data_IF_679739190558
#
_entry.id   IF_679739190558
#
_cell.length_a   1.000
_cell.length_b   1.000
_cell.length_c   1.000
_cell.angle_alpha   90.00
_cell.angle_beta   90.00
_cell.angle_gamma   90.00
#
_symmetry.space_group_name_H-M   'P 1'
#
loop_
_entity.id
_entity.type
_entity.pdbx_description
1 polymer ?
#
# COMPACT_ATOMS: atom_id res chain seq x y z
N UNK A 1 -52.41 14.57 56.81
CA UNK A 1 -52.72 13.71 55.72
C UNK A 1 -51.74 13.36 54.90
N UNK A 2 -51.58 12.22 54.97
CA UNK A 2 -50.29 11.25 54.30
C UNK A 2 -49.29 11.86 52.77
N UNK A 3 -48.55 11.70 52.69
CA UNK A 3 -47.58 11.47 51.46
C UNK A 3 -46.48 11.43 51.85
N UNK A 4 -45.35 10.70 52.27
CA UNK A 4 -43.97 10.02 51.77
C UNK A 4 -43.67 10.62 50.19
N UNK A 5 -42.48 10.58 50.05
CA UNK A 5 -41.65 10.14 49.40
C UNK A 5 -40.70 10.97 49.02
N UNK A 6 -39.49 10.37 49.77
CA UNK A 6 -37.88 10.75 49.62
C UNK A 6 -37.04 10.72 48.27
N UNK A 7 -36.08 11.73 48.18
CA UNK A 7 -35.11 11.13 47.28
C UNK A 7 -34.93 11.98 45.92
N UNK A 8 -33.71 12.76 45.43
CA UNK A 8 -32.67 12.44 46.19
C UNK A 8 -32.23 13.98 45.81
N UNK A 9 -31.02 14.03 46.34
CA UNK A 9 -30.27 15.72 46.27
C UNK A 9 -29.57 15.85 45.10
N UNK A 10 -29.90 16.95 44.33
CA UNK A 10 -29.05 17.49 43.18
C UNK A 10 -27.54 17.74 43.52
N UNK A 11 -26.87 16.80 43.30
CA UNK A 11 -25.12 17.21 43.40
C UNK A 11 -24.77 17.21 41.93
N UNK A 12 -24.35 18.25 41.61
CA UNK A 12 -23.79 18.51 40.46
C UNK A 12 -22.14 17.50 40.43
N UNK A 13 -22.69 16.22 39.67
CA UNK A 13 -21.05 16.16 38.90
C UNK A 13 -20.90 16.89 37.69
N UNK A 14 -20.48 17.68 37.77
CA UNK A 14 -19.47 17.99 36.36
C UNK A 14 -18.14 17.38 36.56
N UNK A 15 -18.32 16.22 35.45
CA UNK A 15 -17.47 15.57 34.93
C UNK A 15 -16.49 16.47 33.93
N UNK A 16 -15.70 17.32 35.05
CA UNK A 16 -14.55 17.77 33.89
C UNK A 16 -13.91 16.41 33.36
N UNK A 17 -14.44 15.88 32.30
CA UNK A 17 -13.15 14.90 31.36
C UNK A 17 -12.14 16.38 30.77
N UNK A 18 -11.52 15.99 31.67
CA UNK A 18 -9.90 16.49 30.96
C UNK A 18 -9.97 15.79 29.81
N UNK A 19 -10.18 16.61 28.57
CA UNK A 19 -9.17 16.40 27.63
C UNK A 19 -7.73 16.40 27.91
N UNK A 20 -7.53 15.43 28.41
CA UNK A 20 -5.72 14.84 27.26
C UNK A 20 -6.17 14.61 25.89
N UNK A 21 -5.87 15.72 25.33
CA UNK A 21 -4.95 15.60 24.47
C UNK A 21 -4.06 14.62 24.08
N UNK A 22 -3.85 13.70 24.30
CA UNK A 22 -3.25 12.94 24.14
C UNK A 22 -1.83 13.88 23.26
N UNK A 23 -0.99 14.01 23.91
CA UNK A 23 0.45 14.43 22.63
C UNK A 23 0.50 13.43 22.02
N UNK A 24 0.61 13.80 20.72
CA UNK A 24 1.11 13.09 19.67
C UNK A 24 2.81 12.66 20.31
N UNK A 25 2.77 11.44 20.70
CA UNK A 25 4.36 10.99 21.23
C UNK A 25 5.39 11.92 20.19
N UNK A 26 6.25 13.06 21.07
CA UNK A 26 7.27 13.29 20.42
C UNK A 26 8.08 12.69 19.79
N UNK A 27 8.19 12.23 18.56
CA UNK A 27 8.74 11.10 18.04
C UNK A 27 10.27 12.17 18.16
N UNK A 28 11.54 11.85 19.07
CA UNK A 28 12.39 12.29 19.61
C UNK A 28 13.59 11.10 18.62
N UNK A 29 13.08 10.32 17.72
CA UNK A 29 13.70 9.87 17.02
C UNK A 29 14.42 10.82 15.68
N UNK A 30 14.99 10.14 14.78
CA UNK A 30 15.68 11.19 13.83
C UNK A 30 14.76 11.42 12.77
N UNK A 31 14.94 12.75 12.97
CA UNK A 31 14.03 13.29 11.80
C UNK A 31 13.66 12.64 10.69
N UNK A 32 12.40 12.34 10.20
CA UNK A 32 12.17 11.12 9.24
C UNK A 32 12.66 11.99 7.88
N UNK A 33 13.87 11.51 7.35
CA UNK A 33 14.89 11.43 6.45
C UNK A 33 14.32 10.79 5.18
N UNK A 34 13.71 11.06 4.30
CA UNK A 34 13.17 10.10 3.06
C UNK A 34 13.94 9.21 3.07
N UNK A 35 13.56 7.73 3.21
CA UNK A 35 14.42 6.53 2.63
C UNK A 35 14.51 6.27 1.71
N UNK A 36 13.55 7.15 0.58
CA UNK A 36 13.40 7.39 -0.92
C UNK A 36 14.25 8.83 -1.24
N UNK A 37 15.37 8.60 -2.24
CA UNK A 37 15.13 9.58 -2.90
C UNK A 37 14.55 9.56 -4.31
N UNK A 38 13.71 10.43 -4.51
CA UNK A 38 12.41 10.73 -5.65
C UNK A 38 13.92 11.37 -6.43
N UNK A 39 14.53 9.59 -7.45
CA UNK A 39 14.64 10.27 -9.24
C UNK A 39 14.21 11.03 -9.45
N UNK A 40 15.20 12.12 -10.09
CA UNK A 40 14.54 13.07 -11.47
C UNK A 40 13.22 12.18 -12.52
N UNK A 41 12.22 13.15 -12.46
CA UNK A 41 11.34 12.26 -13.86
C UNK A 41 12.04 11.72 -14.96
N UNK A 42 12.11 10.45 -14.44
CA UNK A 42 12.73 9.90 -15.62
C UNK A 42 11.27 10.02 -16.38
N UNK A 43 11.90 10.22 -17.60
CA UNK A 43 11.00 9.46 -18.61
C UNK A 43 10.41 8.44 -19.14
N UNK A 44 9.19 8.12 -19.65
CA UNK A 44 8.88 6.80 -19.22
C UNK A 44 9.99 6.16 -20.34
N UNK A 45 10.48 4.64 -19.12
CA UNK A 45 11.66 3.99 -19.89
C UNK A 45 10.98 4.17 -21.64
N UNK A 46 11.64 4.11 -22.49
CA UNK A 46 11.17 4.20 -24.01
C UNK A 46 11.00 2.41 -23.96
N UNK A 47 9.74 2.32 -25.03
CA UNK A 47 9.05 0.91 -25.33
C UNK A 47 10.29 0.38 -25.78
N UNK A 48 10.57 -1.03 -25.23
CA UNK A 48 11.60 -1.87 -26.07
C UNK A 48 11.28 -2.02 -27.48
N UNK A 49 12.77 -1.78 -28.50
CA UNK A 49 12.70 -1.78 -29.55
C UNK A 49 11.57 -2.54 -30.67
N UNK A 50 10.45 -2.38 -31.15
CA UNK A 50 9.42 -3.32 -31.57
C UNK A 50 7.98 -3.33 -30.61
N UNK A 51 8.28 -2.94 -30.17
CA UNK A 51 6.75 -2.51 -29.28
C UNK A 51 6.11 -1.60 -29.55
N UNK A 52 5.07 -1.65 -29.47
CA UNK A 52 4.26 -0.16 -29.82
C UNK A 52 3.31 0.25 -28.16
N UNK A 53 3.49 1.33 -28.03
CA UNK A 53 2.69 1.72 -26.68
C UNK A 53 1.16 1.28 -26.97
N UNK A 54 1.02 0.51 -25.33
CA UNK A 54 -0.60 0.21 -25.57
C UNK A 54 -1.22 1.27 -25.55
N UNK A 55 -2.57 0.73 -26.62
CA UNK A 55 -3.65 1.51 -27.00
C UNK A 55 -4.56 2.19 -26.25
N UNK A 56 -4.20 1.56 -25.11
CA UNK A 56 -5.55 2.14 -23.79
C UNK A 56 -4.26 2.62 -23.13
N UNK A 57 -4.72 3.74 -22.96
CA UNK A 57 -4.41 5.28 -21.54
C UNK A 57 -5.02 4.37 -20.62
N UNK A 58 -4.28 4.39 -19.27
CA UNK A 58 -4.97 4.67 -18.04
C UNK A 58 -5.76 5.35 -17.87
N UNK A 59 -6.69 5.03 -17.79
CA UNK A 59 -8.11 6.39 -16.86
C UNK A 59 -7.52 6.62 -15.74
N UNK A 60 -7.64 8.20 -15.91
CA UNK A 60 -7.16 9.22 -14.86
C UNK A 60 -7.60 10.22 -14.47
N UNK A 61 -7.64 10.75 -13.26
CA UNK A 61 -7.95 12.46 -13.33
C UNK A 61 -7.01 12.95 -12.38
N UNK A 62 -7.33 14.31 -12.23
CA UNK A 62 -6.41 15.62 -11.47
C UNK A 62 -7.10 15.69 -10.68
N UNK A 63 -6.97 16.10 -9.22
CA UNK A 63 -7.17 16.99 -7.93
C UNK A 63 -5.93 17.52 -7.37
N UNK A 64 -6.45 18.25 -6.51
CA UNK A 64 -5.20 19.12 -5.20
C UNK A 64 -6.09 19.67 -4.14
N UNK A 65 -5.20 19.74 -3.31
CA UNK A 65 -5.39 20.13 -1.59
C UNK A 65 -4.75 21.58 -1.48
N UNK A 66 -5.10 22.08 -0.59
CA UNK A 66 -3.86 23.19 0.03
C UNK A 66 -3.09 22.54 1.36
N UNK A 67 -2.24 22.38 1.71
CA UNK A 67 -1.67 21.93 2.62
C UNK A 67 -1.64 22.65 3.97
N UNK A 68 -1.52 21.73 4.88
CA UNK A 68 -1.06 22.83 6.37
C UNK A 68 -0.27 24.24 6.40
N UNK A 69 0.86 24.21 5.35
CA UNK A 69 1.80 25.55 5.26
C UNK A 69 0.92 26.32 4.15
N UNK A 70 -0.47 25.75 3.63
CA UNK A 70 -0.98 27.26 2.63
C UNK A 70 -0.38 26.88 0.98
N UNK A 71 0.32 25.67 0.61
CA UNK A 71 0.87 25.37 -0.74
C UNK A 71 -0.37 24.41 -1.32
N UNK A 72 -0.47 25.23 -2.20
CA UNK A 72 -1.21 24.24 -3.20
C UNK A 72 -0.59 23.21 -3.64
N UNK A 73 -0.88 21.84 -3.62
CA UNK A 73 -0.56 20.47 -3.74
C UNK A 73 -1.66 19.80 -5.12
N UNK A 74 -0.84 19.66 -6.17
CA UNK A 74 -2.22 18.98 -7.33
C UNK A 74 -1.37 17.27 -7.54
N UNK A 75 -2.50 16.65 -7.54
CA UNK A 75 -2.03 14.79 -7.78
C UNK A 75 -2.78 14.56 -9.27
N UNK A 76 -2.18 13.43 -9.57
CA UNK A 76 -2.79 12.49 -10.79
C UNK A 76 -2.92 11.10 -10.00
N UNK A 77 -4.11 11.03 -9.77
CA UNK A 77 -4.50 9.40 -9.84
C UNK A 77 -5.12 8.56 -10.66
N UNK A 78 -4.92 7.95 -10.43
CA UNK A 78 -5.77 6.42 -11.92
C UNK A 78 -6.89 5.90 -11.26
N UNK A 79 -7.71 5.99 -11.79
CA UNK A 79 -9.18 5.85 -12.05
C UNK A 79 -10.13 6.67 -12.36
N UNK A 80 -11.33 6.54 -12.03
CA UNK A 80 -12.45 7.50 -12.30
C UNK A 80 -12.50 8.59 -10.80
N UNK A 81 -13.13 9.83 -11.16
CA UNK A 81 -12.72 10.98 -9.69
C UNK A 81 -13.80 10.71 -9.11
N UNK A 82 -13.62 10.17 -7.88
CA UNK A 82 -14.96 9.81 -6.75
C UNK A 82 -15.77 11.23 -6.87
N UNK A 83 -15.28 12.48 -6.83
CA UNK A 83 -16.05 13.68 -6.81
C UNK A 83 -17.73 14.12 -7.86
N UNK A 84 -16.99 13.29 -9.05
CA UNK A 84 -18.25 13.39 -10.17
C UNK A 84 -18.77 11.96 -10.48
N UNK A 85 -18.01 10.60 -10.22
CA UNK A 85 -18.22 9.37 -10.94
C UNK A 85 -18.63 8.33 -9.58
N UNK A 86 -19.53 7.52 -9.49
CA UNK A 86 -20.16 6.60 -9.10
C UNK A 86 -19.98 5.11 -9.38
N UNK A 87 -18.50 5.21 -10.22
CA UNK A 87 -18.67 3.82 -11.05
C UNK A 87 -17.17 3.01 -10.69
N UNK A 88 -16.96 2.00 -10.62
CA UNK A 88 -15.57 1.06 -10.55
C UNK A 88 -14.51 1.47 -11.38
N UNK A 89 -13.36 1.40 -11.41
CA UNK A 89 -12.12 1.62 -12.82
C UNK A 89 -11.58 0.07 -12.63
N UNK A 90 -11.42 -0.78 -13.18
CA UNK A 90 -10.55 -2.09 -13.66
C UNK A 90 -9.35 -1.90 -14.31
N UNK A 91 -8.46 -2.27 -13.61
CA UNK A 91 -6.81 -2.09 -13.69
C UNK A 91 -6.07 -3.44 -13.67
N UNK A 92 -5.44 -4.18 -15.14
CA UNK A 92 -5.54 -5.12 -15.56
C UNK A 92 -3.78 -4.87 -14.81
N UNK A 93 -3.45 -6.30 -13.82
CA UNK A 93 -2.25 -5.87 -13.15
C UNK A 93 -1.86 -7.46 -13.46
N UNK A 94 -0.49 -7.22 -13.80
CA UNK A 94 0.82 -8.92 -14.36
C UNK A 94 1.55 -8.85 -13.25
N UNK A 95 1.22 -10.09 -12.63
CA UNK A 95 2.57 -10.43 -12.01
C UNK A 95 3.81 -11.24 -12.20
N UNK A 96 4.70 -10.08 -12.06
CA UNK A 96 6.11 -10.54 -12.35
C UNK A 96 7.05 -11.53 -11.40
N UNK A 97 7.09 -12.34 -11.63
CA UNK A 97 8.31 -13.17 -10.46
C UNK A 97 9.69 -12.34 -10.60
N UNK A 98 10.23 -11.79 -9.56
CA UNK A 98 12.18 -11.62 -9.66
C UNK A 98 12.44 -12.75 -8.70
N UNK A 99 13.73 -13.16 -9.07
CA UNK A 99 14.60 -14.46 -8.46
C UNK A 99 15.90 -13.47 -8.54
N UNK A 100 16.00 -13.56 -6.81
CA UNK A 100 17.58 -13.10 -6.30
C UNK A 100 18.60 -14.17 -7.10
N UNK A 101 19.70 -14.07 -7.30
CA UNK A 101 21.05 -15.20 -6.77
C UNK A 101 22.13 -14.28 -5.90
N UNK A 102 22.62 -14.71 -4.68
CA UNK A 102 23.36 -14.73 -4.06
C UNK A 102 24.84 -15.84 -4.38
N UNK A 103 26.00 -15.12 -4.68
CA UNK A 103 27.00 -16.56 -4.45
C UNK A 103 27.55 -16.71 -3.59
N UNK A 104 28.75 -17.20 -3.54
CA UNK A 104 29.12 -17.71 -2.30
C UNK A 104 29.45 -16.83 -1.36
N UNK A 105 30.49 -15.39 -2.19
CA UNK A 105 31.02 -14.50 -1.38
C UNK A 105 30.34 -13.15 -0.94
N UNK A 106 28.49 -13.77 -1.40
CA UNK A 106 27.77 -12.52 -0.58
C UNK A 106 26.38 -13.21 -0.02
N UNK A 107 26.65 -14.65 0.54
CA UNK A 107 25.55 -15.20 1.36
C UNK A 107 25.00 -16.48 0.88
N UNK A 108 25.63 -16.96 -0.55
CA UNK A 108 25.37 -18.51 -1.13
C UNK A 108 23.74 -18.77 -0.80
N UNK A 109 23.06 -17.69 -1.52
CA UNK A 109 21.40 -18.03 -1.27
C UNK A 109 20.67 -17.59 -2.70
N UNK A 110 19.70 -18.14 -2.42
CA UNK A 110 18.71 -18.12 -3.85
C UNK A 110 17.15 -17.74 -3.39
N UNK A 111 16.62 -16.57 -3.83
CA UNK A 111 15.25 -16.38 -3.10
C UNK A 111 14.65 -16.25 -4.59
N UNK A 112 13.55 -17.09 -4.40
CA UNK A 112 12.50 -17.66 -5.72
C UNK A 112 10.99 -17.80 -5.54
N UNK A 113 10.26 -17.21 -5.56
CA UNK A 113 8.87 -16.76 -5.19
C UNK A 113 7.82 -17.82 -5.51
N UNK A 114 8.59 -18.25 -6.47
CA UNK A 114 7.75 -20.11 -7.08
C UNK A 114 8.27 -21.36 -6.01
N UNK A 115 8.89 -21.24 -5.25
CA UNK A 115 9.37 -22.54 -4.11
C UNK A 115 8.46 -21.80 -3.08
N UNK A 116 8.12 -22.42 -2.32
CA UNK A 116 7.86 -22.70 -0.97
C UNK A 116 8.25 -22.08 0.33
N UNK A 117 7.96 -20.89 0.73
CA UNK A 117 8.56 -19.96 1.55
C UNK A 117 7.76 -19.72 2.98
N UNK A 118 8.80 -19.35 3.98
CA UNK A 118 7.76 -19.51 5.42
C UNK A 118 7.53 -17.84 5.16
N UNK A 119 6.50 -17.72 4.45
CA UNK A 119 6.07 -16.47 4.76
C UNK A 119 3.85 -16.87 5.20
N UNK A 120 3.84 -15.92 6.24
CA UNK A 120 2.71 -15.75 7.08
C UNK A 120 2.42 -17.34 8.06
N UNK A 121 2.12 -18.02 6.83
CA UNK A 121 1.72 -19.69 7.54
C UNK A 121 2.96 -20.35 6.99
N UNK A 122 3.71 -20.56 6.25
CA UNK A 122 4.62 -21.38 5.98
C UNK A 122 3.91 -22.31 4.53
N UNK A 123 3.06 -22.48 4.39
CA UNK A 123 2.37 -23.35 3.37
C UNK A 123 2.18 -23.14 2.39
N UNK A 124 2.34 -21.64 1.69
CA UNK A 124 1.85 -22.04 0.25
C UNK A 124 3.70 -20.51 -0.44
N UNK A 125 3.56 -20.95 -1.49
CA UNK A 125 4.69 -20.36 -2.28
C UNK A 125 4.08 -18.31 -2.47
N UNK A 126 5.18 -17.63 -2.47
CA UNK A 126 4.93 -16.15 -2.42
C UNK A 126 4.17 -15.95 -3.94
N UNK A 127 3.88 -16.91 -5.07
CA UNK A 127 3.62 -17.09 -6.82
C UNK A 127 1.61 -17.45 -5.80
N UNK A 128 1.92 -18.01 -4.72
CA UNK A 128 0.40 -18.50 -4.56
C UNK A 128 -0.35 -17.35 -3.66
N UNK A 129 0.63 -17.33 -2.77
CA UNK A 129 -0.10 -16.60 -1.36
C UNK A 129 -0.57 -15.08 -1.96
N UNK A 130 0.49 -14.41 -2.56
CA UNK A 130 0.24 -12.89 -3.15
C UNK A 130 -1.33 -12.68 -4.08
N UNK A 131 -1.55 -13.48 -4.95
CA UNK A 131 -3.02 -13.36 -5.23
C UNK A 131 -4.01 -13.64 -4.39
N UNK A 132 -4.11 -14.29 -2.86
CA UNK A 132 -4.86 -14.49 -2.10
C UNK A 132 -4.74 -13.24 -0.88
N UNK A 133 -3.88 -12.74 -1.17
CA UNK A 133 -3.60 -11.66 0.22
C UNK A 133 -4.67 -10.03 -0.45
N UNK A 134 -5.56 -9.33 0.28
CA UNK A 134 -5.44 -8.11 1.01
C UNK A 134 -5.75 -7.17 -0.93
N UNK A 135 -4.15 -7.49 -1.19
CA UNK A 135 -4.12 -6.82 -2.32
C UNK A 135 -5.21 -7.25 -4.06
N UNK A 136 -5.09 -8.32 -3.53
CA UNK A 136 -5.99 -8.90 -4.56
C UNK A 136 -7.04 -9.40 -4.17
N UNK A 137 -7.72 -9.86 -3.32
CA UNK A 137 -8.50 -10.68 -2.75
C UNK A 137 -9.80 -8.84 -1.55
N UNK A 138 -10.75 -9.11 -2.38
CA UNK A 138 -11.90 -7.71 -1.96
C UNK A 138 -12.59 -8.28 -0.55
N UNK A 139 -12.54 -9.31 -0.45
CA UNK A 139 -13.85 -9.56 1.00
C UNK A 139 -13.28 -9.08 1.83
N UNK A 140 -12.42 -8.44 2.04
CA UNK A 140 -11.94 -8.00 3.73
C UNK A 140 -12.58 -6.20 4.08
N UNK A 141 -13.68 -6.59 5.04
CA UNK A 141 -13.94 -4.65 5.54
C UNK A 141 -12.97 -4.16 6.13
N UNK A 142 -12.73 -3.33 5.79
CA UNK A 142 -11.53 -2.11 6.21
C UNK A 142 -11.93 -0.97 6.74
N UNK A 143 -11.74 -0.52 7.85
CA UNK A 143 -11.77 0.96 8.28
C UNK A 143 -10.63 1.70 8.67
N UNK A 144 -10.67 3.18 8.41
CA UNK A 144 -9.55 4.15 9.08
C UNK A 144 -10.31 4.96 9.97
N UNK A 145 -9.82 4.78 11.57
CA UNK A 145 -10.15 5.49 11.96
C UNK A 145 -11.63 4.92 12.55
N UNK A 146 -12.69 6.56 12.41
CA UNK A 146 -14.05 6.40 12.39
C UNK A 146 -14.68 6.16 10.79
N UNK A 147 -13.77 6.02 9.78
CA UNK A 147 -14.35 6.03 8.23
C UNK A 147 -14.35 4.77 7.99
N UNK A 148 -15.91 4.05 7.79
CA UNK A 148 -15.82 3.33 7.13
C UNK A 148 -15.54 2.65 5.75
N UNK A 149 -14.42 2.69 5.13
CA UNK A 149 -13.41 2.12 3.78
C UNK A 149 -14.42 0.99 2.66
N UNK A 150 -15.03 0.21 3.75
CA UNK A 150 -16.18 -0.66 3.09
C UNK A 150 -15.25 -1.67 2.92
N UNK A 151 -16.03 -3.11 2.07
CA UNK A 151 -15.50 -4.52 1.67
C UNK A 151 -14.84 -4.18 0.50
N UNK A 152 -13.42 -4.37 0.46
CA UNK A 152 -12.73 -3.67 -0.99
C UNK A 152 -11.16 -4.87 -0.80
N UNK A 153 -10.68 -4.29 -2.13
CA UNK A 153 -9.08 -4.68 -1.98
C UNK A 153 -8.41 -3.32 -0.92
N UNK A 154 -7.34 -3.58 -0.54
CA UNK A 154 -6.67 -3.11 0.41
C UNK A 154 -6.22 -1.69 -0.23
N UNK A 155 -5.97 -1.66 -1.31
CA UNK A 155 -5.78 0.02 -1.80
C UNK A 155 -6.50 0.42 -2.60
N UNK A 156 -7.92 -0.20 -2.84
CA UNK A 156 -9.07 0.36 -2.82
C UNK A 156 -9.77 0.70 -1.97
N UNK A 157 -9.11 0.03 -0.76
CA UNK A 157 -10.09 0.56 0.43
C UNK A 157 -9.33 2.00 0.63
N UNK A 158 -8.29 1.88 0.66
CA UNK A 158 -7.29 3.33 1.34
C UNK A 158 -7.36 4.41 0.43
N UNK A 159 -7.92 4.45 -0.77
CA UNK A 159 -8.03 5.59 -1.98
C UNK A 159 -9.89 5.98 -1.16
N UNK A 160 -10.80 4.91 -1.02
CA UNK A 160 -12.04 4.95 -0.88
C UNK A 160 -12.42 5.79 0.17
N UNK A 161 -11.37 5.54 1.68
CA UNK A 161 -11.09 6.16 3.04
C UNK A 161 -10.27 7.90 2.96
N UNK A 162 -9.40 8.10 1.80
CA UNK A 162 -9.15 9.03 1.81
C UNK A 162 -10.34 10.13 0.69
N UNK A 163 -11.08 9.73 0.26
CA UNK A 163 -12.20 10.64 -0.41
C UNK A 163 -13.23 10.34 -0.02
N UNK A 164 -13.40 9.94 1.31
CA UNK A 164 -14.58 9.46 1.79
C UNK A 164 -16.15 10.54 2.30
N UNK A 165 -15.12 11.94 1.81
CA UNK A 165 -16.27 13.16 1.64
C UNK A 165 -17.24 12.57 0.63
N UNK A 166 -16.44 12.30 -0.52
CA UNK A 166 -17.50 11.71 -1.76
C UNK A 166 -18.00 10.42 -2.02
N UNK A 167 -17.10 9.51 -1.38
CA UNK A 167 -17.41 7.93 -1.65
C UNK A 167 -18.70 7.97 -0.92
N UNK A 168 -18.53 8.24 0.05
CA UNK A 168 -19.91 7.97 0.97
C UNK A 168 -21.19 8.48 0.48
N UNK A 169 -21.44 9.05 -0.59
CA UNK A 169 -22.65 9.63 -1.85
C UNK A 169 -22.39 8.60 -3.15
N UNK A 170 -21.19 8.59 -3.35
CA UNK A 170 -20.55 7.75 -4.53
C UNK A 170 -19.97 6.50 -4.02
N UNK A 171 -21.18 5.79 -3.59
CA UNK A 171 -20.68 4.27 -2.78
C UNK A 171 -20.15 3.04 -3.60
N UNK A 172 -20.52 3.21 -5.08
CA UNK A 172 -19.87 2.60 -5.91
C UNK A 172 -19.16 2.52 -6.83
N UNK A 173 -18.00 4.09 -6.27
CA UNK A 173 -16.79 4.03 -6.58
C UNK A 173 -15.80 3.25 -6.10
N UNK A 174 -14.88 2.29 -7.27
CA UNK A 174 -13.94 1.33 -6.73
C UNK A 174 -12.86 1.92 -7.58
N UNK A 175 -11.33 1.23 -7.14
CA UNK A 175 -10.11 1.42 -8.06
C UNK A 175 -9.70 -0.05 -7.91
N UNK A 176 -10.13 -1.03 -8.62
CA UNK A 176 -10.00 -2.56 -9.11
C UNK A 176 -8.50 -2.98 -9.54
N UNK A 177 -7.69 -3.96 -8.95
CA UNK A 177 -7.06 -4.10 -9.48
C UNK A 177 -7.39 -5.49 -10.03
N UNK A 178 -6.99 -6.12 -11.32
CA UNK A 178 -7.40 -7.19 -11.70
C UNK A 178 -6.41 -7.99 -12.26
N UNK A 179 -5.71 -8.92 -11.40
CA UNK A 179 -4.68 -10.18 -11.80
C UNK A 179 -5.30 -10.65 -12.34
N UNK A 180 -4.03 -10.16 -13.72
CA UNK A 180 -4.31 -11.09 -15.56
C UNK A 180 -3.44 -12.35 -15.51
N UNK A 181 -3.44 -13.23 -15.89
CA UNK A 181 -2.39 -14.24 -15.60
C UNK A 181 -2.32 -14.28 -17.10
N UNK A 182 -0.82 -13.74 -17.55
CA UNK A 182 -0.22 -13.80 -18.93
C UNK A 182 0.73 -15.14 -19.07
N UNK A 183 -0.02 -16.06 -19.41
CA UNK A 183 1.20 -17.41 -20.12
C UNK A 183 2.14 -17.15 -20.55
N UNK A 184 3.36 -17.22 -20.20
CA UNK A 184 4.43 -17.79 -20.21
C UNK A 184 5.03 -16.51 -20.34
N UNK A 185 5.00 -15.43 -18.59
CA UNK A 185 6.26 -14.89 -17.88
C UNK A 185 6.71 -15.89 -17.46
N UNK A 186 7.85 -15.05 -18.24
CA UNK A 186 9.14 -15.57 -17.03
C UNK A 186 9.27 -15.11 -15.82
N UNK A 187 10.16 -15.37 -14.74
CA UNK A 187 10.81 -14.87 -13.97
C UNK A 187 12.28 -14.33 -14.87
N UNK A 188 12.37 -12.77 -13.86
CA UNK A 188 13.42 -11.71 -14.05
C UNK A 188 14.53 -12.59 -12.82
N UNK A 189 15.92 -12.75 -13.60
CA UNK A 189 16.44 -13.27 -12.73
C UNK A 189 17.87 -12.21 -12.34
N UNK A 190 17.81 -11.84 -10.97
CA UNK A 190 18.87 -10.91 -11.14
C UNK A 190 20.25 -11.94 -10.33
N UNK A 191 21.31 -12.04 -10.86
CA UNK A 191 22.33 -12.32 -10.32
C UNK A 191 23.24 -11.28 -9.51
N UNK A 192 23.16 -11.35 -8.16
CA UNK A 192 23.59 -10.15 -7.02
C UNK A 192 25.18 -10.21 -6.92
N UNK A 193 26.03 -9.51 -7.28
CA UNK A 193 26.82 -9.26 -7.36
C UNK A 193 27.43 -8.84 -5.47
N UNK A 194 28.81 -9.39 -5.07
CA UNK A 194 29.01 -8.73 -3.28
C UNK A 194 29.44 -7.39 -3.20
N UNK A 195 29.31 -6.85 -4.44
CA UNK A 195 29.42 -4.96 -3.99
C UNK A 195 27.56 -4.47 -4.14
N UNK A 196 27.06 -5.36 -4.39
CA UNK A 196 25.80 -5.07 -5.03
C UNK A 196 24.46 -5.03 -3.52
N UNK A 197 25.22 -6.33 -3.51
CA UNK A 197 23.88 -6.87 -1.79
C UNK A 197 24.91 -8.44 -1.49
N UNK A 198 24.28 -7.95 0.28
CA UNK A 198 24.78 -9.72 0.54
C UNK A 198 23.07 -9.95 1.10
N UNK A 199 22.96 -11.86 1.88
CA UNK A 199 22.52 -12.27 2.61
C UNK A 199 22.59 -11.41 4.14
N UNK A 200 21.58 -10.83 4.68
CA UNK A 200 22.01 -11.14 6.20
C UNK A 200 20.34 -11.23 7.28
N UNK A 201 20.72 -11.22 8.51
CA UNK A 201 19.55 -11.51 9.28
C UNK A 201 18.36 -10.49 9.20
N UNK A 202 17.21 -11.08 9.03
CA UNK A 202 16.41 -10.14 8.87
C UNK A 202 16.08 -8.93 10.02
N UNK A 203 16.45 -7.65 9.80
CA UNK A 203 16.50 -6.72 11.07
C UNK A 203 15.13 -6.43 11.23
N UNK A 204 13.84 -7.17 10.83
CA UNK A 204 12.33 -6.63 11.10
C UNK A 204 11.80 -8.37 11.98
N UNK A 205 12.85 -9.60 11.94
CA UNK A 205 12.30 -10.45 12.36
C UNK A 205 13.42 -11.94 12.29
N UNK A 206 12.94 -13.03 12.61
CA UNK A 206 13.18 -14.18 12.03
C UNK A 206 13.40 -14.20 10.78
N UNK A 207 14.65 -15.53 10.56
CA UNK A 207 15.16 -15.34 9.26
C UNK A 207 15.72 -14.36 8.30
N UNK A 208 16.58 -15.05 7.36
CA UNK A 208 17.30 -13.94 6.80
C UNK A 208 16.86 -13.00 5.31
N UNK A 209 16.88 -12.16 4.79
CA UNK A 209 17.12 -11.09 3.70
C UNK A 209 17.84 -10.97 2.64
N UNK A 210 17.85 -10.92 1.94
CA UNK A 210 18.89 -10.16 0.72
C UNK A 210 18.61 -8.95 0.70
N UNK A 211 19.57 -8.09 1.09
CA UNK A 211 20.32 -6.64 0.32
C UNK A 211 20.43 -6.25 -1.00
N UNK A 212 19.46 -5.77 -1.68
CA UNK A 212 19.63 -5.49 -2.97
C UNK A 212 19.80 -3.70 -3.26
N UNK A 213 20.24 -3.14 -3.97
CA UNK A 213 19.93 -1.12 -4.08
C UNK A 213 19.00 -1.20 -4.88
N UNK A 214 17.96 -0.47 -4.80
CA UNK A 214 16.81 -0.01 -4.95
C UNK A 214 17.16 0.82 -6.04
N UNK A 215 18.01 1.93 -6.84
CA UNK A 215 18.37 2.23 -7.87
C UNK A 215 19.01 0.88 -8.96
N UNK A 216 19.89 0.13 -8.24
CA UNK A 216 20.42 -1.16 -9.49
C UNK A 216 19.03 -2.10 -9.85
N UNK A 217 18.03 -2.03 -9.31
CA UNK A 217 16.45 -2.58 -9.19
C UNK A 217 16.24 -2.03 -10.24
N UNK A 218 15.64 -0.27 -9.94
CA UNK A 218 15.02 0.18 -11.14
C UNK A 218 15.49 0.28 -12.37
N UNK A 219 17.13 0.05 -12.51
CA UNK A 219 17.77 0.21 -13.84
C UNK A 219 17.78 -1.26 -14.76
N UNK A 220 17.22 -2.40 -14.00
CA UNK A 220 17.43 -3.66 -14.09
C UNK A 220 15.95 -4.38 -14.74
N UNK A 221 14.82 -3.49 -14.24
CA UNK A 221 13.81 -4.29 -14.62
C UNK A 221 12.91 -3.26 -15.67
#
# INVERSE_FOLDING_TARGET
MMKSVASLAVLASAVVMSSAAGAAPNWEGSKPVPMFAVGTDHSALPYKPGQVPPPVVLQTWSGGYTDLTGRSITFKMVGQDPSVSNTDTHIKTVLIPVIFVYGATNGNMTFNPSLKHTSGDGTLSVMKALPQSPMFDPSSDLTSGSIDCGTAQYIDAFQRCTFYGSVQTNTGYHTVLDLIKIKGVKPITINVSAAQGKVINNPFGTGVVGTYPINNFDSTI
#
